data_IF_304629730710
#
_entry.id   IF_304629730710
#
_cell.length_a   1.000
_cell.length_b   1.000
_cell.length_c   1.000
_cell.angle_alpha   90.00
_cell.angle_beta   90.00
_cell.angle_gamma   90.00
#
_symmetry.space_group_name_H-M   'P 1'
#
loop_
_entity.id
_entity.type
_entity.pdbx_description
1 polymer ?
#
# COMPACT_ATOMS: atom_id res chain seq x y z
N UNK A 1 -11.60 22.99 5.60
CA UNK A 1 -10.73 22.47 6.48
C UNK A 1 -10.73 21.25 6.04
N UNK A 2 -9.80 20.94 5.27
CA UNK A 2 -8.91 19.26 5.16
C UNK A 2 -8.08 19.22 5.51
N UNK A 3 -7.94 18.98 7.14
CA UNK A 3 -7.37 18.74 8.30
C UNK A 3 -6.65 17.25 8.34
N UNK A 4 -5.68 16.75 7.92
CA UNK A 4 -4.50 16.36 8.52
C UNK A 4 -3.42 15.77 7.46
N UNK A 5 -2.16 16.65 7.49
CA UNK A 5 -0.94 16.26 6.84
C UNK A 5 0.28 15.91 7.89
N UNK A 6 -0.17 14.97 8.61
CA UNK A 6 0.44 15.10 9.61
C UNK A 6 1.39 13.46 9.34
N UNK A 7 2.29 14.63 8.51
CA UNK A 7 4.22 14.44 9.27
C UNK A 7 4.79 13.15 9.24
N UNK A 8 4.78 11.88 8.44
CA UNK A 8 5.96 10.93 8.68
C UNK A 8 6.66 11.67 8.07
N UNK A 9 7.59 11.77 8.77
CA UNK A 9 9.19 11.74 8.33
C UNK A 9 9.36 10.72 8.92
N UNK A 10 9.79 9.80 7.68
CA UNK A 10 9.99 8.67 7.60
C UNK A 10 11.05 8.46 6.45
N UNK A 11 12.09 9.29 6.86
CA UNK A 11 13.45 8.94 6.05
C UNK A 11 14.07 7.50 6.54
N UNK A 12 13.79 6.56 5.62
CA UNK A 12 13.78 5.67 5.37
C UNK A 12 13.81 4.96 4.33
N UNK A 13 14.92 5.24 3.57
CA UNK A 13 15.31 4.22 2.47
C UNK A 13 14.33 4.36 1.15
N UNK A 14 14.47 5.40 0.11
CA UNK A 14 13.78 5.67 -0.91
C UNK A 14 13.74 4.55 -1.89
N UNK A 15 12.21 3.84 -1.43
CA UNK A 15 11.91 3.11 -2.50
C UNK A 15 10.73 4.48 -3.31
N UNK A 16 10.93 4.38 -4.76
CA UNK A 16 10.31 6.03 -5.61
C UNK A 16 9.03 6.16 -5.48
N UNK A 17 8.34 5.72 -4.42
CA UNK A 17 7.00 5.84 -4.57
C UNK A 17 6.34 6.90 -4.57
N UNK A 18 7.37 8.14 -4.48
CA UNK A 18 6.71 9.85 -4.63
C UNK A 18 6.92 9.79 -5.86
N UNK A 19 7.59 9.16 -6.98
CA UNK A 19 8.16 9.80 -8.17
C UNK A 19 7.07 8.83 -8.98
N UNK A 20 7.11 7.57 -8.33
CA UNK A 20 6.13 6.83 -8.81
C UNK A 20 4.52 6.56 -8.99
N UNK A 21 4.09 7.23 -7.55
CA UNK A 21 2.90 7.69 -7.80
C UNK A 21 2.23 9.00 -7.01
N UNK A 22 1.15 9.24 -7.22
CA UNK A 22 0.18 10.84 -7.01
C UNK A 22 0.64 10.74 -5.42
N UNK A 23 0.59 12.09 -4.45
CA UNK A 23 0.91 12.37 -3.30
C UNK A 23 -0.04 11.40 -2.28
N UNK A 24 -1.15 11.30 -3.31
CA UNK A 24 -2.60 11.17 -2.39
C UNK A 24 -2.45 9.36 -2.27
N UNK A 25 -1.67 8.77 -3.70
CA UNK A 25 -1.27 7.30 -3.57
C UNK A 25 -0.30 7.09 -2.70
N UNK A 26 0.63 7.80 -2.93
CA UNK A 26 2.07 7.37 -1.85
C UNK A 26 1.01 7.61 -0.07
N UNK A 27 0.71 8.41 -0.01
CA UNK A 27 0.05 8.02 1.38
C UNK A 27 -0.35 6.97 2.11
N UNK A 28 -1.45 6.70 0.85
CA UNK A 28 -2.34 5.27 1.04
C UNK A 28 -1.05 4.18 1.45
N UNK A 29 -0.30 4.52 0.43
CA UNK A 29 0.92 2.90 0.50
C UNK A 29 1.75 2.95 1.78
N UNK A 30 1.95 3.78 2.41
CA UNK A 30 2.44 4.52 3.61
C UNK A 30 1.70 3.68 4.76
N UNK A 31 0.51 4.57 4.54
CA UNK A 31 -0.26 3.92 5.77
C UNK A 31 -0.74 2.22 5.48
N UNK A 32 -0.52 1.37 4.59
CA UNK A 32 -0.80 -0.28 4.27
C UNK A 32 0.53 -0.15 4.94
N UNK A 33 1.96 -0.08 4.73
CA UNK A 33 3.13 -0.55 4.90
C UNK A 33 3.67 -0.44 7.38
N UNK A 34 3.04 0.85 7.11
CA UNK A 34 2.94 1.27 8.92
C UNK A 34 1.75 0.24 9.47
N UNK A 35 0.64 -0.08 9.22
CA UNK A 35 -0.41 -0.89 9.77
C UNK A 35 -0.44 -2.36 9.18
N UNK A 36 0.51 -3.02 8.33
CA UNK A 36 0.19 -3.92 7.78
C UNK A 36 1.75 -4.50 7.99
N UNK A 37 2.66 -3.58 8.03
CA UNK A 37 4.38 -4.13 8.13
C UNK A 37 4.60 -5.07 6.52
N UNK A 38 5.79 -5.30 6.53
CA UNK A 38 6.13 -5.73 5.26
C UNK A 38 6.07 -7.18 5.32
N UNK A 39 6.15 -8.02 6.27
CA UNK A 39 6.38 -9.66 6.92
C UNK A 39 4.80 -10.05 6.21
N UNK A 40 3.41 -9.50 6.60
CA UNK A 40 2.43 -9.43 6.40
C UNK A 40 1.42 -9.81 5.06
N UNK A 41 1.16 -11.11 4.71
CA UNK A 41 0.02 -11.48 4.14
C UNK A 41 -1.33 -10.61 3.81
N UNK A 42 -1.46 -9.70 3.15
CA UNK A 42 -2.84 -9.05 2.59
C UNK A 42 -3.63 -9.15 1.46
N UNK A 43 -4.62 -9.08 1.93
CA UNK A 43 -5.78 -8.87 0.02
C UNK A 43 -6.68 -7.56 0.51
N UNK A 44 -7.63 -7.42 -0.60
CA UNK A 44 -8.28 -6.46 -0.51
C UNK A 44 -9.24 -6.30 0.95
N UNK A 45 -9.60 -7.21 1.02
CA UNK A 45 -10.20 -6.85 2.44
C UNK A 45 -9.29 -6.06 3.57
N UNK A 46 -8.01 -6.11 4.14
CA UNK A 46 -7.09 -5.50 4.96
C UNK A 46 -6.91 -4.16 3.92
N UNK A 47 -6.66 -3.51 2.69
CA UNK A 47 -6.53 -2.70 2.09
C UNK A 47 -7.74 -1.47 2.56
N UNK A 48 -8.81 -2.52 2.13
CA UNK A 48 -10.27 -1.60 2.55
C UNK A 48 -10.42 -1.65 3.96
N UNK A 49 -9.94 -2.31 5.22
CA UNK A 49 -9.62 -2.08 7.02
C UNK A 49 -8.94 -1.26 6.63
N UNK A 50 -7.80 -0.69 6.67
CA UNK A 50 -6.71 0.17 6.95
C UNK A 50 -7.07 1.55 6.19
N UNK A 51 -7.38 1.52 4.46
CA UNK A 51 -7.98 2.75 4.28
C UNK A 51 -9.36 3.19 4.05
N UNK A 52 -10.25 2.33 4.66
CA UNK A 52 -11.68 2.71 4.30
C UNK A 52 -12.30 3.07 3.53
N UNK A 53 -11.48 2.95 2.28
CA UNK A 53 -11.85 2.80 0.75
C UNK A 53 -12.79 2.42 0.28
N UNK A 54 -13.79 2.53 -0.80
CA UNK A 54 -14.19 1.23 -2.02
C UNK A 54 -13.44 0.40 -2.14
N UNK A 55 -14.31 -0.56 -2.37
CA UNK A 55 -13.74 -1.92 -2.98
C UNK A 55 -12.98 -2.31 -3.73
N UNK A 56 -13.34 -1.19 -5.22
CA UNK A 56 -13.06 -1.08 -6.55
C UNK A 56 -11.81 0.30 -6.34
N UNK A 57 -11.74 1.14 -5.81
CA UNK A 57 -10.39 1.72 -5.69
C UNK A 57 -8.82 0.68 -4.50
N UNK A 58 -9.56 -0.19 -3.78
CA UNK A 58 -8.72 -0.40 -3.01
C UNK A 58 -7.85 -1.87 -4.33
N UNK A 59 -8.83 -2.28 -4.87
CA UNK A 59 -8.78 -3.13 -6.09
C UNK A 59 -7.46 -2.80 -7.11
N UNK A 60 -7.93 -1.18 -7.59
CA UNK A 60 -7.46 -0.18 -8.44
C UNK A 60 -5.59 0.14 -7.24
N UNK A 61 -6.02 0.45 -6.59
CA UNK A 61 -4.96 0.49 -5.50
C UNK A 61 -3.54 -0.05 -5.57
N UNK A 62 -4.36 -1.81 -5.33
CA UNK A 62 -3.41 -3.34 -5.23
C UNK A 62 -2.58 -3.28 -7.15
N UNK A 63 -3.02 -3.16 -7.79
CA UNK A 63 -3.12 -3.22 -9.03
C UNK A 63 -1.80 -2.35 -9.49
N UNK A 64 -1.78 -0.93 -9.41
CA UNK A 64 -0.89 -0.04 -9.57
C UNK A 64 0.38 -0.50 -8.33
N UNK A 65 0.29 -0.48 -6.90
CA UNK A 65 1.48 -1.02 -6.41
C UNK A 65 2.02 -2.27 -6.54
N UNK A 66 1.24 -3.22 -7.89
CA UNK A 66 2.17 -4.75 -8.08
C UNK A 66 2.84 -4.08 -9.18
N UNK A 67 2.02 -3.45 -10.58
CA UNK A 67 2.34 -2.40 -11.74
C UNK A 67 3.76 -1.88 -10.82
N UNK A 68 4.14 -1.33 -10.31
CA UNK A 68 5.51 -0.36 -9.84
C UNK A 68 6.22 -1.18 -9.14
N UNK A 69 6.03 -2.77 -8.85
CA UNK A 69 6.81 -3.88 -7.95
C UNK A 69 6.73 -3.07 -6.77
N UNK A 70 6.17 -2.31 -6.08
CA UNK A 70 5.72 -2.15 -4.81
C UNK A 70 5.31 -3.53 -3.52
N UNK A 71 4.40 -4.11 -4.17
CA UNK A 71 4.24 -5.37 -3.57
C UNK A 71 4.06 -6.81 -4.82
N UNK A 72 3.93 -7.53 -4.18
CA UNK A 72 4.03 -9.04 -5.25
C UNK A 72 3.21 -9.95 -4.72
N UNK A 73 2.43 -10.54 -5.60
CA UNK A 73 1.34 -11.63 -5.54
C UNK A 73 2.25 -12.87 -4.48
N UNK A 74 1.86 -13.53 -3.79
CA UNK A 74 1.78 -14.44 -2.87
C UNK A 74 1.29 -15.83 -3.12
N UNK A 75 1.62 -16.87 -3.57
CA UNK A 75 1.36 -18.27 -3.70
C UNK A 75 1.04 -19.24 -2.72
N UNK A 76 -0.17 -19.92 -2.93
CA UNK A 76 -0.16 -20.64 -1.10
C UNK A 76 -1.26 -20.20 -0.33
N UNK A 77 -1.13 -18.61 -0.42
CA UNK A 77 -2.43 -18.00 0.58
C UNK A 77 -3.57 -17.76 0.13
N UNK A 78 -3.93 -18.52 -1.18
CA UNK A 78 -4.96 -18.17 -1.90
C UNK A 78 -5.41 -16.94 -2.58
N UNK A 79 -6.46 -16.88 -3.63
CA UNK A 79 -6.14 -15.78 -4.91
C UNK A 79 -5.80 -14.62 -4.50
N UNK A 80 -5.32 -13.21 -4.95
CA UNK A 80 -5.57 -11.95 -4.26
C UNK A 80 -4.54 -11.71 -3.69
N UNK A 81 -4.06 -12.29 -2.68
CA UNK A 81 -2.98 -12.43 -2.01
C UNK A 81 -1.77 -11.87 -2.12
N UNK A 82 -1.36 -10.46 -1.28
CA UNK A 82 -0.43 -9.68 -1.92
C UNK A 82 0.62 -9.49 -0.77
N UNK A 83 2.10 -9.17 -0.71
CA UNK A 83 3.02 -9.12 0.35
C UNK A 83 3.54 -7.82 -0.23
N UNK A 84 4.46 -7.30 0.55
CA UNK A 84 5.44 -5.39 0.08
C UNK A 84 6.48 -6.42 -0.03
N UNK A 85 7.07 -6.17 -1.27
CA UNK A 85 8.36 -6.82 -1.40
C UNK A 85 9.34 -5.81 -0.49
N UNK A 86 10.04 -6.62 -0.20
CA UNK A 86 11.34 -6.42 0.58
C UNK A 86 12.33 -5.56 -0.14
N UNK A 87 12.80 -4.03 -0.12
CA UNK A 87 13.83 -3.83 -0.71
C UNK A 87 15.02 -3.30 0.22
#
# INVERSE_FOLDING_TARGET
MNIDSEKANIENKKVNIEEDFTAKTASHVCKLQEALGKEIVFGRSDVQRVLDLKPTRCTALLREMAEHGIIEPVTGHGKGKYRFRQQ
#
